data_IF_159859717763
#
_entry.id   IF_159859717763
#
_cell.length_a   1.000
_cell.length_b   1.000
_cell.length_c   1.000
_cell.angle_alpha   90.00
_cell.angle_beta   90.00
_cell.angle_gamma   90.00
#
_symmetry.space_group_name_H-M   'P 1'
#
loop_
_entity.id
_entity.type
_entity.pdbx_description
1 polymer ?
#
# COMPACT_ATOMS: atom_id res chain seq x y z
N UNK A 1 28.41 -76.25 -28.57
CA UNK A 1 27.61 -74.98 -27.64
C UNK A 1 26.52 -74.23 -28.05
N UNK A 2 25.38 -74.66 -27.40
CA UNK A 2 24.31 -73.64 -28.62
C UNK A 2 23.67 -73.06 -27.74
N UNK A 3 23.75 -71.20 -27.50
CA UNK A 3 22.83 -70.87 -26.49
C UNK A 3 21.78 -70.11 -27.17
N UNK A 4 20.29 -71.04 -26.95
CA UNK A 4 19.00 -70.49 -27.43
C UNK A 4 19.29 -69.19 -26.51
N UNK A 5 18.99 -68.29 -27.60
CA UNK A 5 18.17 -66.79 -27.04
C UNK A 5 16.50 -66.44 -26.76
N UNK A 6 16.10 -66.54 -25.94
CA UNK A 6 14.66 -66.51 -25.63
C UNK A 6 14.40 -65.08 -26.20
N UNK A 7 14.27 -64.79 -27.07
CA UNK A 7 13.53 -63.77 -27.35
C UNK A 7 12.07 -63.19 -26.67
N UNK A 8 11.87 -62.61 -25.98
CA UNK A 8 10.54 -61.84 -25.59
C UNK A 8 9.98 -60.82 -25.72
N UNK A 9 9.38 -61.17 -27.01
CA UNK A 9 8.56 -60.00 -27.40
C UNK A 9 7.33 -59.70 -26.94
N UNK A 10 8.00 -58.25 -26.17
CA UNK A 10 7.19 -58.11 -25.25
C UNK A 10 6.23 -56.81 -26.06
N UNK A 11 6.45 -56.42 -27.08
CA UNK A 11 6.26 -54.86 -27.62
C UNK A 11 5.03 -55.16 -28.40
N UNK A 12 4.02 -55.89 -28.52
CA UNK A 12 2.61 -56.31 -29.34
C UNK A 12 1.74 -56.51 -28.49
N UNK A 13 1.49 -55.76 -27.54
CA UNK A 13 -0.18 -55.69 -26.67
C UNK A 13 -0.63 -54.85 -27.35
N UNK A 14 -1.87 -55.10 -28.58
CA UNK A 14 -3.06 -54.43 -28.73
C UNK A 14 -3.66 -53.86 -27.78
N UNK A 15 -3.56 -52.67 -27.63
CA UNK A 15 -4.84 -51.82 -26.52
C UNK A 15 -6.04 -52.32 -26.81
N UNK A 16 -6.24 -53.29 -26.65
CA UNK A 16 -7.60 -54.20 -26.81
C UNK A 16 -8.84 -53.26 -26.38
N UNK A 17 -9.11 -52.22 -26.98
CA UNK A 17 -10.94 -51.76 -26.71
C UNK A 17 -10.76 -50.19 -27.66
N UNK A 18 -11.09 -50.27 -29.14
CA UNK A 18 -12.16 -49.11 -29.60
C UNK A 18 -13.53 -49.46 -29.50
N UNK A 19 -13.49 -48.73 -28.13
CA UNK A 19 -15.05 -48.73 -27.71
C UNK A 19 -14.90 -47.09 -27.61
N UNK A 20 -16.10 -47.16 -28.86
CA UNK A 20 -16.80 -45.47 -28.41
C UNK A 20 -17.51 -45.12 -27.33
N UNK A 21 -17.34 -43.61 -27.21
CA UNK A 21 -18.54 -43.18 -26.29
C UNK A 21 -19.62 -43.41 -26.31
N UNK A 22 -20.77 -43.81 -25.10
CA UNK A 22 -21.99 -44.20 -25.21
C UNK A 22 -22.55 -42.88 -25.24
N UNK A 23 -24.06 -42.46 -25.52
CA UNK A 23 -24.90 -41.12 -25.26
C UNK A 23 -24.65 -40.87 -23.99
N UNK A 24 -25.03 -42.05 -23.21
CA UNK A 24 -25.30 -41.42 -22.04
C UNK A 24 -23.91 -40.73 -21.01
N UNK A 25 -22.31 -41.38 -21.48
CA UNK A 25 -21.51 -40.85 -20.67
C UNK A 25 -20.91 -39.58 -21.52
N UNK A 26 -21.60 -38.98 -22.60
CA UNK A 26 -21.56 -37.62 -22.99
C UNK A 26 -22.35 -37.07 -22.44
N UNK A 27 -24.01 -37.31 -22.09
CA UNK A 27 -24.52 -36.35 -21.19
C UNK A 27 -23.79 -36.34 -19.92
N UNK A 28 -23.96 -37.05 -19.16
CA UNK A 28 -23.07 -37.14 -17.74
C UNK A 28 -21.70 -36.38 -18.01
N UNK A 29 -20.85 -36.65 -18.72
CA UNK A 29 -19.99 -35.09 -19.08
C UNK A 29 -20.56 -34.05 -18.78
N UNK A 30 -21.19 -33.67 -19.92
CA UNK A 30 -21.73 -32.35 -19.82
C UNK A 30 -22.26 -31.65 -18.98
N UNK A 31 -22.95 -32.50 -17.96
CA UNK A 31 -23.60 -32.07 -16.73
C UNK A 31 -22.24 -31.65 -15.51
N UNK A 32 -21.71 -33.16 -16.07
CA UNK A 32 -20.51 -32.73 -14.51
C UNK A 32 -19.91 -31.37 -15.27
N UNK A 33 -19.58 -30.90 -16.33
CA UNK A 33 -18.78 -30.06 -17.00
C UNK A 33 -19.85 -28.50 -16.53
N UNK A 34 -20.67 -28.73 -16.20
CA UNK A 34 -22.03 -27.56 -16.37
C UNK A 34 -21.76 -27.28 -14.64
N UNK A 35 -21.84 -28.22 -14.06
CA UNK A 35 -21.96 -27.95 -12.42
C UNK A 35 -20.50 -27.17 -12.13
N UNK A 36 -19.52 -27.86 -12.72
CA UNK A 36 -17.85 -27.54 -12.39
C UNK A 36 -18.02 -25.76 -12.66
N UNK A 37 -18.43 -25.55 -13.58
CA UNK A 37 -18.06 -24.37 -14.52
C UNK A 37 -18.75 -23.17 -13.32
N UNK A 38 -20.24 -23.36 -13.45
CA UNK A 38 -20.43 -22.72 -11.89
C UNK A 38 -19.90 -22.60 -10.90
N UNK A 39 -19.47 -23.28 -10.33
CA UNK A 39 -18.37 -23.50 -8.90
C UNK A 39 -17.05 -22.56 -9.44
N UNK A 40 -16.44 -23.00 -10.44
CA UNK A 40 -15.24 -22.13 -10.60
C UNK A 40 -15.30 -20.74 -11.25
N UNK A 41 -16.33 -21.06 -11.67
CA UNK A 41 -16.93 -18.98 -12.14
C UNK A 41 -17.36 -18.50 -10.78
N UNK A 42 -17.72 -18.68 -10.02
CA UNK A 42 -17.67 -18.12 -8.58
C UNK A 42 -16.79 -17.97 -7.76
N UNK A 43 -16.10 -19.18 -7.88
CA UNK A 43 -14.56 -18.83 -7.13
C UNK A 43 -13.86 -17.70 -7.56
N UNK A 44 -13.18 -17.78 -8.89
CA UNK A 44 -12.63 -16.83 -9.33
C UNK A 44 -13.07 -15.76 -9.23
N UNK A 45 -14.02 -15.25 -9.38
CA UNK A 45 -14.87 -13.78 -9.27
C UNK A 45 -14.63 -13.72 -7.73
N UNK A 46 -14.57 -14.43 -6.46
CA UNK A 46 -14.29 -14.24 -5.27
C UNK A 46 -12.81 -14.03 -4.94
N UNK A 47 -11.55 -15.07 -5.62
CA UNK A 47 -10.39 -14.19 -5.60
C UNK A 47 -10.43 -13.43 -5.97
N UNK A 48 -10.81 -12.79 -7.58
CA UNK A 48 -9.89 -11.66 -7.91
C UNK A 48 -10.58 -10.28 -7.10
N UNK A 49 -11.90 -10.76 -6.50
CA UNK A 49 -12.42 -9.40 -5.98
C UNK A 49 -11.51 -9.09 -4.62
N UNK A 50 -11.04 -10.29 -3.78
CA UNK A 50 -10.39 -10.22 -2.99
C UNK A 50 -9.04 -9.64 -2.63
N UNK A 51 -8.28 -10.26 -4.30
CA UNK A 51 -7.09 -9.83 -4.39
C UNK A 51 -6.76 -8.03 -5.04
N UNK A 52 -8.08 -7.64 -5.24
CA UNK A 52 -8.42 -6.42 -5.77
C UNK A 52 -8.34 -5.41 -4.41
N UNK A 53 -9.19 -5.78 -3.46
CA UNK A 53 -9.31 -5.10 -2.41
C UNK A 53 -7.80 -5.01 -1.41
N UNK A 54 -7.41 -6.61 -1.04
CA UNK A 54 -6.26 -6.32 -0.83
C UNK A 54 -4.89 -5.48 -1.16
N UNK A 55 -4.92 -5.25 -2.74
CA UNK A 55 -3.74 -4.71 -3.14
C UNK A 55 -4.17 -3.43 -3.12
N UNK A 56 -5.61 -2.83 -3.21
CA UNK A 56 -5.85 -1.16 -3.05
C UNK A 56 -5.44 -0.82 -1.36
N UNK A 57 -6.38 -1.79 -0.29
CA UNK A 57 -5.53 -1.30 0.95
C UNK A 57 -4.22 -1.12 1.12
N UNK A 58 -3.25 -2.21 0.67
CA UNK A 58 -1.62 -2.27 0.69
C UNK A 58 -1.36 -0.88 0.02
N UNK A 59 -1.98 -0.49 -0.86
CA UNK A 59 -1.47 1.01 -2.01
C UNK A 59 -1.46 1.84 -0.87
N UNK A 60 -2.70 2.16 -0.31
CA UNK A 60 -3.02 3.53 0.79
C UNK A 60 -2.39 2.83 1.90
N UNK A 61 -1.53 2.05 2.48
CA UNK A 61 -0.84 1.64 3.93
C UNK A 61 0.77 2.43 3.18
N UNK A 62 0.85 1.85 1.73
CA UNK A 62 2.37 1.98 1.33
C UNK A 62 2.42 3.55 1.06
N UNK A 63 1.47 4.53 0.62
CA UNK A 63 1.48 5.56 0.14
C UNK A 63 1.55 6.63 1.74
N UNK A 64 0.60 6.21 2.59
CA UNK A 64 0.67 6.85 3.80
C UNK A 64 1.96 6.81 4.54
N UNK A 65 2.51 5.50 4.80
CA UNK A 65 4.22 5.59 5.01
C UNK A 65 4.94 6.30 4.46
N UNK A 66 5.17 6.15 3.45
CA UNK A 66 5.61 6.90 2.36
C UNK A 66 5.67 8.62 2.42
N UNK A 67 4.28 8.84 3.09
CA UNK A 67 4.13 10.25 3.22
C UNK A 67 4.78 10.51 4.62
N UNK A 68 4.70 9.74 5.64
CA UNK A 68 5.12 10.45 6.97
C UNK A 68 6.76 10.22 6.87
N UNK A 69 7.23 8.94 6.24
CA UNK A 69 8.86 9.17 5.77
C UNK A 69 9.41 10.60 5.15
N UNK A 70 8.21 11.17 4.08
CA UNK A 70 8.59 12.16 4.08
C UNK A 70 8.49 13.49 4.86
N UNK A 71 7.61 13.59 5.71
CA UNK A 71 7.36 14.35 6.61
C UNK A 71 8.64 14.18 7.73
N UNK A 72 8.81 13.06 8.29
CA UNK A 72 9.93 12.62 9.12
C UNK A 72 11.24 13.50 8.31
N UNK A 73 11.66 13.04 7.46
CA UNK A 73 13.08 12.99 6.64
C UNK A 73 12.83 14.99 6.81
N UNK A 74 11.89 15.34 6.38
CA UNK A 74 12.00 16.96 6.01
C UNK A 74 12.10 17.75 7.72
N UNK A 75 11.48 17.06 8.40
CA UNK A 75 11.19 17.94 9.89
C UNK A 75 12.31 17.47 10.59
N UNK A 76 13.14 16.21 10.19
CA UNK A 76 14.36 16.24 10.60
C UNK A 76 15.82 16.84 10.36
N UNK A 77 15.35 17.56 9.35
CA UNK A 77 16.70 18.50 8.70
C UNK A 77 15.64 20.19 8.51
N UNK A 78 14.87 20.43 9.07
CA UNK A 78 13.88 21.52 9.46
C UNK A 78 15.25 22.44 10.28
N UNK A 79 15.13 23.75 10.02
CA UNK A 79 15.89 24.72 10.81
C UNK A 79 15.24 24.75 12.42
N UNK A 80 16.09 24.66 13.35
CA UNK A 80 15.60 24.73 14.74
C UNK A 80 16.27 26.22 15.58
N UNK A 81 16.30 27.30 14.45
CA UNK A 81 16.71 28.87 14.63
C UNK A 81 14.98 28.81 15.07
N UNK A 82 14.90 29.31 16.37
CA UNK A 82 13.39 29.68 17.18
C UNK A 82 12.21 29.18 16.67
N UNK A 83 12.20 28.40 17.05
CA UNK A 83 10.36 27.59 17.01
C UNK A 83 10.04 27.56 15.43
N UNK A 84 10.81 27.38 14.33
CA UNK A 84 10.52 27.39 13.06
C UNK A 84 9.22 26.09 12.67
N UNK A 85 9.23 25.45 13.26
CA UNK A 85 8.35 24.50 13.14
C UNK A 85 7.02 24.79 13.98
N UNK A 86 6.00 25.23 12.85
CA UNK A 86 4.55 25.71 13.57
C UNK A 86 3.69 24.72 13.41
N UNK A 87 2.93 24.05 13.98
CA UNK A 87 2.00 23.23 13.82
C UNK A 87 0.21 24.17 14.12
N UNK A 88 -0.44 23.95 13.16
CA UNK A 88 -1.54 24.41 13.28
C UNK A 88 -2.49 23.11 12.77
N UNK A 89 -3.05 22.80 14.19
CA UNK A 89 -4.09 21.98 14.07
C UNK A 89 -5.55 22.24 14.59
N UNK A 90 -6.22 21.80 13.67
CA UNK A 90 -8.18 22.04 13.77
C UNK A 90 -8.71 20.68 13.63
N UNK A 91 -9.74 20.57 14.35
CA UNK A 91 -10.48 19.34 14.51
C UNK A 91 -10.89 18.97 12.55
N UNK A 92 -10.64 19.97 11.91
CA UNK A 92 -11.11 19.78 10.45
C UNK A 92 -10.11 19.91 9.54
N UNK A 93 -8.43 20.21 9.80
CA UNK A 93 -7.51 20.54 9.17
C UNK A 93 -6.01 20.69 10.24
N UNK A 94 -5.09 19.95 9.20
CA UNK A 94 -3.95 20.66 10.47
C UNK A 94 -2.98 20.71 9.02
N UNK A 95 -1.86 21.76 9.61
CA UNK A 95 -1.10 21.95 9.21
C UNK A 95 0.30 22.36 9.69
N UNK A 96 1.67 21.31 9.03
CA UNK A 96 2.85 22.08 9.97
C UNK A 96 3.97 22.48 8.91
N UNK A 97 4.31 23.91 8.79
CA UNK A 97 4.78 24.61 8.68
C UNK A 97 6.62 24.94 9.06
N UNK A 98 7.63 24.77 8.15
CA UNK A 98 8.80 25.15 8.43
C UNK A 98 9.86 25.39 7.69
N UNK A 99 11.17 26.22 7.67
CA UNK A 99 12.10 26.17 6.67
C UNK A 99 13.01 24.78 6.74
N UNK A 100 13.92 24.56 5.76
CA UNK A 100 14.60 24.15 5.68
C UNK A 100 16.13 24.59 5.99
N UNK A 101 16.90 23.57 6.63
CA UNK A 101 18.18 24.30 7.10
C UNK A 101 19.64 24.32 5.84
N UNK A 102 18.55 23.72 4.49
CA UNK A 102 20.00 23.83 3.27
C UNK A 102 18.38 23.59 1.98
N UNK A 103 18.43 24.57 1.49
CA UNK A 103 18.44 24.15 -0.26
C UNK A 103 17.94 22.88 -1.10
N UNK A 104 17.23 22.24 -1.81
CA UNK A 104 17.87 21.16 -2.23
C UNK A 104 17.37 21.75 -3.90
N UNK A 105 18.06 20.53 -4.51
CA UNK A 105 17.60 20.60 -5.90
C UNK A 105 16.63 20.57 -6.21
N UNK A 106 15.41 20.04 -5.83
CA UNK A 106 14.33 20.08 -5.59
C UNK A 106 12.90 21.01 -4.76
N UNK A 107 13.50 21.53 -3.68
CA UNK A 107 13.03 23.45 -3.07
C UNK A 107 14.14 24.09 -3.13
N UNK A 108 14.19 24.75 -4.49
CA UNK A 108 15.54 26.49 -4.90
C UNK A 108 14.98 27.00 -3.55
N UNK A 109 13.68 27.20 -2.97
CA UNK A 109 13.55 27.95 -2.14
C UNK A 109 13.29 27.10 -0.50
N UNK A 110 14.09 26.69 0.33
CA UNK A 110 14.52 26.19 1.83
C UNK A 110 12.95 26.78 2.69
N UNK A 111 12.22 27.86 2.27
CA UNK A 111 11.91 28.43 2.93
C UNK A 111 10.15 28.23 2.80
N UNK A 112 9.34 27.93 4.14
CA UNK A 112 7.61 27.87 4.19
C UNK A 112 7.32 26.44 3.27
N UNK A 113 8.22 25.65 3.64
CA UNK A 113 7.45 24.05 2.97
C UNK A 113 6.38 23.86 4.46
N UNK A 114 5.54 23.60 3.69
CA UNK A 114 4.07 23.19 4.19
C UNK A 114 3.70 21.82 4.07
N UNK A 115 2.93 21.32 4.53
CA UNK A 115 2.36 20.11 4.82
C UNK A 115 1.33 20.25 5.25
N UNK A 116 -0.16 20.08 4.56
CA UNK A 116 -1.24 20.54 5.00
C UNK A 116 -2.68 19.30 4.79
N UNK A 117 -3.12 18.98 5.59
CA UNK A 117 -4.41 17.61 5.56
C UNK A 117 -5.51 18.66 6.23
N UNK A 118 -6.49 18.36 5.15
CA UNK A 118 -7.42 18.71 5.63
C UNK A 118 -9.03 17.41 5.11
N UNK A 119 -10.06 17.63 6.09
CA UNK A 119 -10.70 16.89 6.04
C UNK A 119 -12.02 16.81 5.07
N UNK A 120 -11.86 17.85 3.59
CA UNK A 120 -12.55 17.69 2.95
C UNK A 120 -12.29 17.02 1.93
N UNK A 121 -11.21 16.92 1.83
CA UNK A 121 -10.25 16.46 0.11
C UNK A 121 -9.88 15.49 0.68
N UNK A 122 -9.67 15.04 2.16
CA UNK A 122 -8.87 13.98 2.94
C UNK A 122 -7.88 13.23 2.32
N UNK A 123 -6.87 14.29 1.97
CA UNK A 123 -5.46 14.14 1.31
C UNK A 123 -4.32 14.90 2.08
N UNK A 124 -3.22 14.09 1.73
CA UNK A 124 -2.00 15.06 2.81
C UNK A 124 -1.56 15.07 1.99
N UNK A 125 -1.04 16.95 1.68
CA UNK A 125 -0.37 17.60 0.72
C UNK A 125 0.70 18.34 1.37
N UNK A 126 1.64 18.13 0.38
CA UNK A 126 3.01 19.37 0.75
C UNK A 126 3.06 19.96 -0.35
N UNK A 127 3.51 21.60 0.03
CA UNK A 127 3.85 22.60 -0.90
C UNK A 127 4.71 23.23 -0.42
N UNK A 128 5.73 23.45 -1.87
CA UNK A 128 7.21 24.40 -1.30
C UNK A 128 7.17 24.78 -2.52
N UNK A 129 7.06 26.25 -2.04
CA UNK A 129 7.09 27.89 -3.37
C UNK A 129 5.70 27.31 -3.61
N UNK A 130 5.34 27.66 -5.25
CA UNK A 130 4.39 27.42 -5.86
C UNK A 130 3.95 26.20 -6.58
N UNK A 131 4.85 24.98 -6.18
CA UNK A 131 3.99 23.49 -5.95
C UNK A 131 3.65 23.23 -5.09
N UNK A 132 2.67 22.40 -5.63
CA UNK A 132 2.12 21.63 -3.94
C UNK A 132 1.58 20.05 -4.88
N UNK A 133 2.24 18.91 -4.14
CA UNK A 133 1.90 17.33 -4.34
C UNK A 133 1.28 17.11 -3.13
N UNK A 134 0.09 15.99 -3.82
CA UNK A 134 -0.51 15.02 -2.96
C UNK A 134 0.74 13.71 -2.46
N UNK A 135 0.35 13.94 -1.31
CA UNK A 135 1.41 12.75 -1.01
C UNK A 135 0.47 11.20 -0.77
N UNK A 136 -0.66 11.73 0.26
CA UNK A 136 -1.47 10.60 0.59
C UNK A 136 -2.64 11.09 0.54
N UNK A 137 -3.90 10.15 -0.04
CA UNK A 137 -5.32 10.12 -0.29
C UNK A 137 -6.21 9.37 0.68
N UNK A 138 -7.28 9.87 0.95
CA UNK A 138 -8.55 8.68 2.10
C UNK A 138 -7.74 9.09 3.58
N UNK A 139 -7.12 9.89 3.65
CA UNK A 139 -6.58 10.10 5.04
C UNK A 139 -7.91 10.85 6.04
N UNK A 140 -7.98 10.19 6.86
CA UNK A 140 -9.27 10.97 7.67
C UNK A 140 -9.46 11.43 8.96
N UNK A 141 -8.01 11.16 9.30
CA UNK A 141 -7.64 12.08 10.21
C UNK A 141 -6.04 12.21 10.28
N UNK A 142 -5.66 13.28 10.53
CA UNK A 142 -4.08 13.15 10.72
C UNK A 142 -3.60 14.40 12.27
N UNK A 143 -2.79 14.28 12.54
CA UNK A 143 -2.25 14.77 13.46
C UNK A 143 -1.00 14.82 13.67
N UNK A 144 -0.58 16.24 14.34
CA UNK A 144 0.68 16.80 14.53
C UNK A 144 0.73 17.38 15.96
N UNK A 145 1.51 16.97 16.71
CA UNK A 145 2.49 17.20 18.27
C UNK A 145 3.03 17.55 18.55
N UNK A 146 3.70 17.60 19.66
CA UNK A 146 4.83 17.56 20.13
C UNK A 146 4.71 16.77 21.53
N UNK A 147 5.55 15.84 21.90
CA UNK A 147 5.77 14.74 22.86
C UNK A 147 6.76 14.53 23.55
N UNK A 148 6.52 14.81 25.03
CA UNK A 148 5.47 14.64 25.69
C UNK A 148 4.61 15.63 26.34
N UNK A 149 5.48 17.03 25.68
CA UNK A 149 4.88 18.38 25.52
C UNK A 149 5.40 19.51 24.84
N UNK A 150 4.31 20.58 24.64
CA UNK A 150 5.07 21.51 23.99
C UNK A 150 6.29 22.02 24.51
N UNK A 151 7.20 22.20 23.59
CA UNK A 151 8.73 22.90 23.83
C UNK A 151 9.38 21.57 23.81
N UNK A 152 9.11 20.22 23.79
CA UNK A 152 9.96 18.89 23.70
C UNK A 152 10.64 18.23 22.26
N UNK A 153 10.70 19.49 21.64
CA UNK A 153 11.06 19.18 20.25
C UNK A 153 11.48 17.85 19.53
N UNK A 154 10.42 17.13 20.34
CA UNK A 154 10.35 16.10 19.89
C UNK A 154 8.62 15.51 18.61
N UNK A 155 8.33 15.59 17.40
CA UNK A 155 7.48 15.73 17.00
C UNK A 155 6.40 14.39 16.79
N UNK A 156 5.07 14.25 16.91
CA UNK A 156 5.25 13.18 16.64
C UNK A 156 3.89 13.13 15.64
N UNK A 157 3.71 12.56 14.69
CA UNK A 157 2.84 12.51 13.56
C UNK A 157 1.82 11.24 13.43
N UNK A 158 0.70 11.27 13.38
CA UNK A 158 -0.09 10.25 13.41
C UNK A 158 -1.37 10.59 12.08
N UNK A 159 -1.30 9.33 11.19
CA UNK A 159 -2.14 9.66 10.02
C UNK A 159 -2.44 8.19 10.55
N UNK A 160 -4.47 8.52 10.17
CA UNK A 160 -5.89 7.60 9.83
C UNK A 160 -6.01 7.39 8.61
N UNK A 161 -6.38 6.09 8.17
CA UNK A 161 -6.90 6.00 6.82
C UNK A 161 -7.93 5.26 7.11
N UNK A 162 -9.04 4.91 6.25
CA UNK A 162 -10.14 4.54 5.88
C UNK A 162 -9.51 3.79 4.50
N UNK A 163 -9.49 2.22 4.70
CA UNK A 163 -9.46 1.19 3.96
C UNK A 163 -10.72 0.94 2.96
N UNK A 164 -11.04 0.22 2.43
CA UNK A 164 -11.71 0.05 1.38
C UNK A 164 -13.55 -0.99 1.90
N UNK A 165 -12.95 -1.06 2.94
CA UNK A 165 -14.46 -2.10 3.53
C UNK A 165 -14.44 -1.38 4.80
N UNK A 166 -14.25 -0.30 5.37
CA UNK A 166 -14.42 0.70 5.87
C UNK A 166 -13.65 0.87 6.91
N UNK A 167 -12.67 -0.28 7.26
CA UNK A 167 -11.80 -0.48 8.42
C UNK A 167 -10.36 0.76 8.51
N UNK A 168 -10.53 1.02 9.70
CA UNK A 168 -9.82 1.95 10.13
C UNK A 168 -8.37 1.69 10.76
N UNK A 169 -7.27 2.28 9.99
CA UNK A 169 -6.03 1.50 10.99
C UNK A 169 -5.10 2.95 10.65
N UNK A 170 -4.55 3.21 11.62
CA UNK A 170 -3.85 4.52 12.50
C UNK A 170 -2.40 4.06 11.93
N UNK A 171 -1.25 5.20 11.05
CA UNK A 171 0.07 5.14 11.58
C UNK A 171 1.13 6.16 12.29
N UNK A 172 1.62 6.04 13.17
CA UNK A 172 2.35 6.75 13.38
C UNK A 172 3.96 6.95 13.79
N UNK A 173 4.66 7.87 14.01
CA UNK A 173 5.57 8.08 13.39
C UNK A 173 6.37 9.41 14.58
N UNK A 174 7.41 9.31 15.25
CA UNK A 174 8.45 10.60 15.77
C UNK A 174 9.22 10.91 14.76
N UNK A 175 9.80 12.17 15.26
CA UNK A 175 10.95 12.61 14.70
C UNK A 175 11.36 13.87 15.83
N UNK A 176 13.34 13.90 16.34
CA UNK A 176 13.41 15.27 16.59
C UNK A 176 14.45 15.87 15.66
N UNK A 177 14.16 16.75 15.21
CA UNK A 177 14.91 17.79 14.65
C UNK A 177 16.62 17.73 14.74
N UNK A 178 17.46 17.99 13.80
CA UNK A 178 18.61 18.14 14.30
C UNK A 178 19.24 19.22 14.37
N UNK A 179 19.83 19.38 15.89
CA UNK A 179 20.34 20.63 16.79
C UNK A 179 21.54 21.33 15.61
N UNK A 180 21.24 22.25 14.86
CA UNK A 180 22.47 22.79 14.11
C UNK A 180 23.18 23.87 14.84
N UNK A 181 23.02 23.84 16.42
CA UNK A 181 23.74 25.09 17.19
C UNK A 181 24.64 24.15 17.68
N UNK A 182 25.97 24.60 17.50
CA UNK A 182 26.98 24.00 17.72
C UNK A 182 27.67 24.49 19.23
#
# INVERSE_FOLDING_TARGET
MNKGRIQFNLWNRPLKNPCGFTLIEMVAAIVLLGVIGIFSTQFITGITQSAQLTTAQKGLVDDAKLALEYIIREVRVASEENSDINISSSPTAVSITFDKFTGYTVDTNATSIVYAWDNTSKALTRTSGATTTTLATQVTNFTADEFPAAGSNFYVFAMTLQGPDGENFTLESGVRPRSTTA
#
